data_IF_334279358311
#
_entry.id   IF_334279358311
#
_cell.length_a   1.000
_cell.length_b   1.000
_cell.length_c   1.000
_cell.angle_alpha   90.00
_cell.angle_beta   90.00
_cell.angle_gamma   90.00
#
_symmetry.space_group_name_H-M   'P 1'
#
loop_
_entity.id
_entity.type
_entity.pdbx_description
1 polymer ?
#
# COMPACT_ATOMS: atom_id res chain seq x y z
N UNK A 1 4.87 -10.89 21.01
CA UNK A 1 5.07 -10.06 21.98
C UNK A 1 6.21 -10.16 22.17
N UNK A 2 7.05 -8.90 21.86
CA UNK A 2 8.65 -9.19 21.79
C UNK A 2 9.37 -8.14 23.27
N UNK A 3 8.51 -6.91 23.75
CA UNK A 3 8.83 -6.37 24.89
C UNK A 3 7.36 -6.18 25.73
N UNK A 4 7.23 -6.36 26.64
CA UNK A 4 6.42 -5.78 27.41
C UNK A 4 6.91 -4.39 28.59
N UNK A 5 6.25 -3.48 28.79
CA UNK A 5 6.49 -2.25 29.48
C UNK A 5 5.11 -2.11 30.33
N UNK A 6 4.93 -2.19 31.11
CA UNK A 6 3.56 -1.57 32.09
C UNK A 6 4.22 -0.08 32.42
N UNK A 7 3.83 0.47 31.96
CA UNK A 7 3.72 1.94 32.50
C UNK A 7 2.37 2.11 32.24
N UNK A 8 1.89 2.69 33.60
CA UNK A 8 0.68 3.54 34.18
C UNK A 8 -0.61 2.53 33.89
N UNK A 9 -0.34 1.22 33.70
CA UNK A 9 -1.58 0.34 33.60
C UNK A 9 -1.91 0.07 32.43
N UNK A 10 -1.60 0.66 31.78
CA UNK A 10 -1.58 0.25 29.97
C UNK A 10 -0.19 -0.68 29.60
N UNK A 11 -0.97 -1.83 28.81
CA UNK A 11 0.20 -3.14 28.54
C UNK A 11 0.86 -2.26 27.02
N UNK A 12 1.38 -1.68 27.09
CA UNK A 12 2.53 -1.72 25.67
C UNK A 12 3.22 -2.91 25.54
N UNK A 13 2.86 -3.69 24.79
CA UNK A 13 3.70 -5.01 23.92
C UNK A 13 4.01 -4.55 22.53
N UNK A 14 5.35 -4.57 22.05
CA UNK A 14 5.40 -4.73 21.18
C UNK A 14 5.65 -5.79 20.26
N UNK A 15 4.27 -5.75 19.54
CA UNK A 15 4.27 -6.66 18.62
C UNK A 15 5.07 -6.79 17.23
N UNK A 16 4.74 -8.00 16.43
CA UNK A 16 5.49 -8.26 15.40
C UNK A 16 4.91 -7.26 14.14
N UNK A 17 3.89 -6.58 13.86
CA UNK A 17 3.13 -5.68 13.42
C UNK A 17 3.85 -4.13 13.86
N UNK A 18 3.91 -3.91 15.33
CA UNK A 18 4.41 -2.78 15.65
C UNK A 18 6.19 -2.42 15.15
N UNK A 19 7.31 -3.68 15.56
CA UNK A 19 8.16 -3.71 15.09
C UNK A 19 8.68 -3.85 13.79
N UNK A 20 7.98 -3.81 12.45
CA UNK A 20 8.28 -4.04 11.17
C UNK A 20 7.73 -2.14 11.40
N UNK A 21 6.75 -1.77 11.71
CA UNK A 21 6.11 -0.75 11.40
C UNK A 21 7.23 0.72 11.71
N UNK A 22 7.70 0.19 12.45
CA UNK A 22 8.82 0.82 13.37
C UNK A 22 10.37 0.75 12.38
N UNK A 23 10.90 0.15 11.71
CA UNK A 23 11.89 -0.47 11.25
C UNK A 23 11.40 0.36 9.86
N UNK A 24 10.35 0.16 9.23
CA UNK A 24 9.73 0.79 7.79
C UNK A 24 9.91 2.59 8.75
N UNK A 25 9.51 2.82 9.63
CA UNK A 25 9.63 4.32 9.61
C UNK A 25 11.06 4.61 9.79
N UNK A 26 11.94 3.73 10.51
CA UNK A 26 13.18 4.32 10.60
C UNK A 26 14.06 4.36 9.55
N UNK A 27 13.43 3.16 7.97
CA UNK A 27 14.08 3.26 6.82
C UNK A 27 13.89 4.68 6.00
N UNK A 28 12.35 5.44 6.52
CA UNK A 28 12.17 6.25 5.37
C UNK A 28 12.69 7.48 6.30
N UNK A 29 12.64 7.81 7.51
CA UNK A 29 14.08 8.62 7.88
C UNK A 29 15.37 8.30 7.72
N UNK A 30 16.19 7.29 7.41
CA UNK A 30 17.24 7.05 7.06
C UNK A 30 17.24 7.68 5.37
N UNK A 31 16.74 6.94 4.33
CA UNK A 31 16.62 7.32 3.61
C UNK A 31 15.98 9.01 3.32
N UNK A 32 15.35 9.68 3.60
CA UNK A 32 15.59 11.44 3.97
C UNK A 32 17.03 12.21 3.82
N UNK A 33 17.33 11.38 5.06
CA UNK A 33 18.76 11.70 5.61
C UNK A 33 20.04 11.73 4.33
N UNK A 34 19.60 10.42 4.06
CA UNK A 34 21.05 10.04 3.19
C UNK A 34 20.64 10.51 1.32
N UNK A 35 19.57 11.38 1.13
CA UNK A 35 18.70 12.01 0.30
C UNK A 35 19.48 13.49 0.38
N UNK A 36 19.74 13.97 1.77
CA UNK A 36 19.95 15.38 2.03
C UNK A 36 21.43 15.60 1.35
N UNK A 37 21.82 16.72 0.25
CA UNK A 37 22.29 16.63 -0.21
C UNK A 37 23.43 18.30 0.53
N UNK A 38 23.17 18.36 1.95
CA UNK A 38 24.20 19.52 2.53
C UNK A 38 23.77 20.80 1.77
N UNK A 39 22.94 21.28 1.11
CA UNK A 39 22.84 22.14 0.10
C UNK A 39 23.97 22.33 -1.26
N UNK A 40 24.70 21.20 -1.50
CA UNK A 40 25.25 21.47 -2.68
C UNK A 40 24.04 21.21 -4.27
N UNK A 41 24.57 21.74 -5.32
CA UNK A 41 24.21 22.28 -6.28
C UNK A 41 24.24 20.43 -7.35
N UNK A 42 24.99 20.11 -7.18
CA UNK A 42 25.37 18.11 -7.46
C UNK A 42 24.58 17.32 -6.74
N UNK A 43 23.75 16.78 -7.60
CA UNK A 43 22.82 15.55 -6.67
C UNK A 43 23.85 14.41 -6.43
N UNK A 44 23.58 14.01 -5.31
CA UNK A 44 23.91 12.36 -4.89
C UNK A 44 22.73 11.25 -5.66
N UNK A 45 23.18 10.46 -5.89
CA UNK A 45 22.65 9.38 -6.38
C UNK A 45 21.14 8.92 -5.62
N UNK A 46 20.76 9.09 -4.00
CA UNK A 46 20.29 8.79 -2.94
C UNK A 46 18.90 9.77 -3.48
N UNK A 47 19.51 11.53 -3.44
CA UNK A 47 18.52 12.85 -4.03
C UNK A 47 18.16 12.56 -5.10
N UNK A 48 19.07 12.16 -6.17
CA UNK A 48 18.53 11.80 -7.44
C UNK A 48 16.85 10.53 -7.64
N UNK A 49 17.15 9.69 -6.24
CA UNK A 49 15.68 8.58 -6.22
C UNK A 49 14.74 9.36 -6.08
N UNK A 50 15.14 9.92 -4.54
CA UNK A 50 13.91 10.61 -4.11
C UNK A 50 13.15 11.70 -5.04
N UNK A 51 13.92 12.66 -5.83
CA UNK A 51 13.47 13.56 -6.89
C UNK A 51 12.97 13.06 -7.96
N UNK A 52 13.29 11.99 -8.31
CA UNK A 52 12.67 11.16 -8.89
C UNK A 52 11.03 10.66 -8.42
N UNK A 53 11.06 10.02 -6.88
CA UNK A 53 9.76 9.82 -6.84
C UNK A 53 8.80 11.28 -6.80
N UNK A 54 9.00 12.08 -5.86
CA UNK A 54 8.70 13.52 -6.21
C UNK A 54 8.16 14.04 -7.12
N UNK A 55 8.62 14.15 -8.04
CA UNK A 55 8.21 14.36 -9.88
C UNK A 55 6.94 13.55 -10.15
N UNK A 56 7.25 11.99 -10.26
CA UNK A 56 6.36 11.26 -10.36
C UNK A 56 5.00 11.65 -9.38
N UNK A 57 4.90 11.42 -8.05
CA UNK A 57 3.96 11.73 -7.11
C UNK A 57 3.10 12.92 -7.83
N UNK A 58 4.32 13.86 -8.28
CA UNK A 58 3.66 15.31 -8.18
C UNK A 58 2.96 15.17 -9.70
N UNK A 59 3.71 14.97 -10.22
CA UNK A 59 2.60 14.82 -11.64
C UNK A 59 1.39 13.86 -11.85
N UNK A 60 1.03 12.91 -10.72
CA UNK A 60 0.21 11.91 -10.47
C UNK A 60 -1.04 13.24 -10.36
N UNK A 61 -0.77 13.75 -8.60
CA UNK A 61 -1.37 15.10 -8.32
C UNK A 61 -1.83 15.94 -9.17
N UNK A 62 -1.04 16.67 -9.76
CA UNK A 62 -1.35 17.45 -10.99
C UNK A 62 -2.60 17.33 -11.81
N UNK A 63 -2.08 16.34 -12.69
CA UNK A 63 -2.97 15.70 -13.22
C UNK A 63 -4.55 14.74 -12.87
N UNK A 64 -4.62 14.05 -12.38
CA UNK A 64 -5.71 13.77 -11.50
C UNK A 64 -6.51 14.33 -10.36
N UNK A 65 -6.10 15.58 -10.05
CA UNK A 65 -7.01 16.59 -8.86
C UNK A 65 -7.18 17.65 -9.56
N UNK A 66 -5.73 18.65 -10.25
CA UNK A 66 -6.04 20.01 -10.59
C UNK A 66 -4.75 20.44 -10.13
N UNK A 67 -4.36 21.14 -11.00
CA UNK A 67 -2.92 22.04 -11.20
C UNK A 67 -2.61 23.17 -10.14
N UNK A 68 -3.96 23.92 -9.27
CA UNK A 68 -3.98 25.08 -9.07
C UNK A 68 -4.37 24.43 -7.68
N UNK A 69 -5.50 23.44 -7.00
CA UNK A 69 -5.51 23.10 -5.65
C UNK A 69 -5.40 22.16 -5.17
N UNK A 70 -4.66 21.35 -6.00
CA UNK A 70 -4.48 19.68 -5.58
C UNK A 70 -3.02 19.86 -4.89
N UNK A 71 -2.13 20.90 -4.92
CA UNK A 71 -0.87 20.85 -4.40
C UNK A 71 -0.97 20.81 -2.86
N UNK A 72 -2.28 21.53 -2.22
CA UNK A 72 -2.27 21.32 -0.53
C UNK A 72 -2.64 20.10 0.04
N UNK A 73 -3.23 18.89 -0.87
CA UNK A 73 -3.06 17.29 -0.94
C UNK A 73 -1.90 16.54 -1.03
N UNK A 74 -0.75 17.13 -1.60
CA UNK A 74 0.36 16.48 -1.67
C UNK A 74 1.39 16.06 -0.72
N UNK A 75 1.11 16.60 0.28
CA UNK A 75 2.11 15.97 0.91
C UNK A 75 1.58 14.79 1.98
N UNK A 76 0.27 14.75 1.83
CA UNK A 76 -0.43 13.72 2.63
C UNK A 76 -0.33 12.40 1.58
N UNK A 77 -0.21 12.83 0.10
CA UNK A 77 -0.65 11.66 -0.94
C UNK A 77 0.70 11.28 -0.95
N UNK A 78 1.91 11.95 -0.70
CA UNK A 78 3.40 11.47 -1.12
C UNK A 78 3.96 10.59 -0.07
N UNK A 79 2.90 10.99 1.60
CA UNK A 79 3.62 10.35 2.62
C UNK A 79 3.10 8.83 2.18
N UNK A 80 1.77 8.54 2.35
CA UNK A 80 0.84 7.39 2.10
C UNK A 80 1.46 6.39 0.82
N UNK A 81 2.17 7.39 -0.20
CA UNK A 81 3.43 6.40 -1.27
C UNK A 81 4.26 5.95 -0.63
N UNK A 82 4.87 6.88 -0.19
CA UNK A 82 6.11 6.52 0.71
C UNK A 82 5.99 5.53 1.31
N UNK A 83 5.20 5.94 2.66
CA UNK A 83 4.81 4.48 3.32
C UNK A 83 4.46 2.93 2.82
N UNK A 84 3.22 3.14 1.66
CA UNK A 84 2.73 1.49 1.50
C UNK A 84 4.31 1.07 1.14
N UNK A 85 4.47 1.93 0.07
CA UNK A 85 6.00 1.36 -0.94
C UNK A 85 6.97 0.58 0.00
N UNK A 86 7.48 1.22 1.28
CA UNK A 86 8.35 0.84 1.84
C UNK A 86 8.20 -0.59 2.85
N UNK A 87 7.04 -0.01 3.37
CA UNK A 87 6.37 -1.80 3.93
C UNK A 87 6.20 -2.49 3.27
N UNK A 88 6.26 -2.57 1.99
CA UNK A 88 5.62 -3.46 1.16
C UNK A 88 6.96 -4.49 0.28
N UNK A 89 8.30 -3.22 0.35
CA UNK A 89 9.20 -3.72 -0.14
C UNK A 89 9.91 -4.59 1.50
N UNK A 90 9.72 -4.40 2.50
CA UNK A 90 10.19 -4.70 3.43
C UNK A 90 9.33 -5.99 3.86
N UNK A 91 7.98 -6.35 3.49
CA UNK A 91 7.64 -7.12 3.62
C UNK A 91 8.20 -8.65 2.32
N UNK A 92 8.16 -8.20 1.50
CA UNK A 92 9.37 -9.05 0.22
C UNK A 92 10.43 -9.89 0.61
N UNK A 93 11.57 -9.24 2.05
CA UNK A 93 12.81 -9.71 1.94
C UNK A 93 12.29 -10.62 2.96
N UNK A 94 13.20 -12.39 2.32
CA UNK A 94 12.98 -13.50 3.25
C UNK A 94 12.76 -13.29 4.41
N UNK A 95 12.10 -14.03 4.90
CA UNK A 95 11.70 -14.23 6.57
C UNK A 95 11.66 -12.95 7.06
N UNK A 96 11.25 -11.96 6.78
CA UNK A 96 10.11 -10.94 7.00
C UNK A 96 8.68 -11.04 7.69
N UNK A 97 8.30 -9.74 7.86
CA UNK A 97 6.90 -10.22 8.14
C UNK A 97 6.19 -8.82 7.31
N UNK A 98 5.36 -9.30 6.25
CA UNK A 98 4.57 -8.27 5.77
C UNK A 98 3.56 -7.92 6.26
N UNK A 99 3.88 -6.17 7.05
CA UNK A 99 2.54 -5.53 7.97
C UNK A 99 1.69 -4.94 7.31
N UNK A 100 1.87 -5.10 5.55
CA UNK A 100 0.31 -4.60 5.14
C UNK A 100 -0.55 -6.15 4.39
N UNK A 101 0.00 -6.92 4.59
CA UNK A 101 -0.97 -8.32 4.71
C UNK A 101 -2.12 -8.00 5.55
N UNK A 102 -1.97 -7.47 6.65
CA UNK A 102 -2.85 -7.59 7.64
C UNK A 102 -4.20 -6.61 7.72
N UNK A 103 -4.93 -7.20 7.39
CA UNK A 103 -6.79 -6.82 6.87
C UNK A 103 -6.81 -5.67 7.61
N UNK A 104 -6.64 -5.50 8.89
CA UNK A 104 -6.96 -4.21 9.98
C UNK A 104 -6.09 -3.06 9.47
N UNK A 105 -4.82 -3.09 9.56
CA UNK A 105 -4.17 -2.43 9.02
C UNK A 105 -4.61 -1.71 7.40
N UNK A 106 -4.36 -2.25 6.91
CA UNK A 106 -5.13 -1.57 5.77
C UNK A 106 -6.51 -1.14 5.45
N UNK A 107 -7.49 -2.24 6.04
CA UNK A 107 -8.85 -1.35 5.84
C UNK A 107 -8.65 -0.12 7.13
N UNK A 108 -7.44 0.06 8.18
CA UNK A 108 -8.31 1.40 9.08
C UNK A 108 -7.58 2.22 7.74
N UNK A 109 -6.46 2.20 7.44
CA UNK A 109 -5.75 2.96 6.67
C UNK A 109 -6.74 3.18 5.45
N UNK A 110 -7.49 2.64 4.31
CA UNK A 110 -8.53 2.66 3.46
C UNK A 110 -9.45 3.50 4.45
N UNK A 111 -10.26 3.45 5.26
CA UNK A 111 -11.51 4.13 5.96
C UNK A 111 -11.01 5.75 6.42
N UNK A 112 -10.05 5.90 7.20
CA UNK A 112 -9.30 6.74 7.22
C UNK A 112 -9.27 7.70 6.31
N UNK A 113 -8.40 7.02 4.91
CA UNK A 113 -8.62 8.18 3.35
C UNK A 113 -10.03 8.28 2.76
N UNK A 114 -10.59 6.80 3.07
CA UNK A 114 -12.09 7.78 2.32
C UNK A 114 -12.96 8.41 3.27
N UNK A 115 -13.08 8.46 4.49
CA UNK A 115 -13.44 9.19 5.61
C UNK A 115 -13.26 10.82 5.45
N UNK A 116 -11.86 10.74 5.53
CA UNK A 116 -11.22 11.93 5.05
C UNK A 116 -11.85 12.88 4.14
N UNK A 117 -12.00 12.14 3.03
CA UNK A 117 -12.16 12.71 1.98
C UNK A 117 -13.70 12.62 1.65
N UNK A 118 -14.74 11.87 2.61
CA UNK A 118 -16.02 12.49 2.68
C UNK A 118 -16.46 13.30 3.78
N UNK A 119 -15.92 13.79 4.58
CA UNK A 119 -15.61 15.09 5.42
C UNK A 119 -15.11 16.23 4.76
N UNK A 120 -14.36 16.37 3.83
CA UNK A 120 -13.56 17.37 3.20
C UNK A 120 -14.46 17.32 2.06
N UNK A 121 -15.67 16.60 1.59
CA UNK A 121 -16.40 16.79 0.30
C UNK A 121 -17.98 17.43 0.86
N UNK A 122 -18.33 16.97 1.72
CA UNK A 122 -19.34 17.63 2.92
C UNK A 122 -19.28 19.22 2.97
N UNK A 123 -18.07 19.09 3.85
CA UNK A 123 -17.28 20.51 4.25
C UNK A 123 -16.97 21.81 2.84
N UNK A 124 -16.34 21.42 2.11
CA UNK A 124 -16.48 22.17 0.53
C UNK A 124 -17.75 22.54 0.00
N UNK A 125 -18.77 21.44 -0.37
CA UNK A 125 -19.94 21.35 -1.23
C UNK A 125 -21.45 21.56 -0.24
N UNK A 126 -20.98 20.92 1.09
CA UNK A 126 -22.70 20.98 2.10
C UNK A 126 -23.37 20.19 1.11
N UNK A 127 -24.53 20.25 0.85
CA UNK A 127 -25.78 19.88 0.49
C UNK A 127 -25.54 19.34 -0.96
N UNK A 128 -24.65 20.16 -1.89
CA UNK A 128 -24.59 19.25 -3.32
C UNK A 128 -23.54 18.41 -3.35
N UNK A 129 -23.07 18.09 -1.96
CA UNK A 129 -22.06 16.75 -2.21
C UNK A 129 -22.99 15.42 -2.58
N UNK A 130 -24.23 15.49 -2.22
CA UNK A 130 -25.30 14.71 -3.21
C UNK A 130 -25.28 14.28 -4.33
N UNK A 131 -24.79 15.25 -5.34
CA UNK A 131 -25.51 15.36 -6.96
C UNK A 131 -23.81 14.83 -6.94
N UNK A 132 -23.46 14.15 -6.41
CA UNK A 132 -22.13 13.35 -6.69
C UNK A 132 -22.87 11.61 -7.18
N UNK A 133 -24.04 11.83 -6.11
CA UNK A 133 -24.79 10.11 -6.19
C UNK A 133 -25.38 10.11 -7.64
N UNK A 134 -25.22 11.24 -8.27
CA UNK A 134 -26.96 11.61 -9.33
C UNK A 134 -25.55 11.79 -10.62
N UNK A 135 -26.11 10.77 -11.45
CA UNK A 135 -24.90 10.64 -12.76
C UNK A 135 -26.15 11.75 -13.93
N UNK A 136 -24.98 12.99 -14.86
CA UNK A 136 -25.24 13.66 -15.07
C UNK A 136 -26.19 13.09 -16.81
N UNK A 137 -27.47 13.56 -16.58
CA UNK A 137 -28.16 13.34 -17.62
C UNK A 137 -29.09 11.88 -17.93
N UNK A 138 -29.31 11.34 -16.70
CA UNK A 138 -30.22 10.52 -16.05
C UNK A 138 -31.95 10.56 -16.44
N UNK A 139 -32.68 9.85 -16.88
CA UNK A 139 -34.20 10.42 -16.80
C UNK A 139 -34.80 9.95 -15.42
N UNK A 140 -35.30 11.20 -15.07
CA UNK A 140 -36.08 10.86 -13.63
C UNK A 140 -36.74 9.75 -13.01
N UNK A 141 -37.51 8.85 -13.63
CA UNK A 141 -37.72 7.11 -13.25
C UNK A 141 -36.36 6.37 -13.19
N UNK A 142 -35.60 6.59 -13.31
CA UNK A 142 -34.36 5.69 -13.12
C UNK A 142 -33.76 5.80 -12.03
N UNK A 143 -33.60 7.37 -11.65
CA UNK A 143 -32.85 8.26 -11.15
C UNK A 143 -32.85 7.17 -8.94
N UNK A 144 -33.70 7.12 -8.71
CA UNK A 144 -33.84 6.18 -7.51
C UNK A 144 -32.98 4.97 -7.59
N UNK A 145 -33.06 4.46 -8.92
CA UNK A 145 -32.15 2.53 -8.51
C UNK A 145 -31.25 3.27 -8.88
N UNK A 146 -30.30 4.57 -9.54
CA UNK A 146 -29.15 4.29 -9.74
C UNK A 146 -28.60 5.22 -8.62
N UNK A 147 -28.97 5.91 -7.95
CA UNK A 147 -28.99 6.54 -6.55
C UNK A 147 -28.53 5.51 -5.26
N UNK A 148 -29.46 4.56 -5.20
CA UNK A 148 -29.11 3.17 -4.06
C UNK A 148 -27.76 2.20 -4.89
N UNK A 149 -27.27 2.05 -6.22
CA UNK A 149 -26.19 1.73 -6.65
C UNK A 149 -25.22 2.59 -6.44
N UNK A 150 -24.97 4.10 -6.74
CA UNK A 150 -24.11 4.71 -6.72
C UNK A 150 -23.45 5.20 -5.03
N UNK A 151 -24.50 4.58 -4.17
CA UNK A 151 -24.21 4.94 -2.70
C UNK A 151 -23.73 3.44 -2.34
N UNK A 152 -24.10 2.09 -3.33
CA UNK A 152 -23.26 0.95 -2.75
C UNK A 152 -22.07 1.28 -3.45
N UNK A 153 -21.54 1.42 -4.71
CA UNK A 153 -20.65 1.59 -4.73
C UNK A 153 -19.70 2.53 -4.16
N UNK A 154 -19.75 3.63 -3.58
CA UNK A 154 -19.11 4.70 -2.77
C UNK A 154 -18.75 3.96 -1.76
N UNK A 155 -20.11 2.94 -0.88
CA UNK A 155 -19.25 1.98 0.51
C UNK A 155 -18.52 1.08 0.14
N UNK A 156 -18.60 0.66 -1.26
CA UNK A 156 -17.53 -0.48 -1.99
C UNK A 156 -16.19 -0.26 -2.11
N UNK A 157 -15.89 1.04 -2.51
CA UNK A 157 -14.84 2.21 -2.40
C UNK A 157 -13.90 2.12 -1.00
N UNK A 158 -14.33 1.85 -0.09
CA UNK A 158 -13.70 2.19 1.41
C UNK A 158 -12.84 0.27 1.84
N UNK A 159 -13.94 -0.56 1.37
CA UNK A 159 -13.71 -1.70 1.06
C UNK A 159 -12.70 -1.96 0.02
N UNK A 160 -13.13 -1.96 -0.79
CA UNK A 160 -12.17 -2.53 -2.39
C UNK A 160 -10.50 -1.92 -2.25
N UNK A 161 -10.67 -0.55 -1.85
CA UNK A 161 -8.80 0.03 -1.45
C UNK A 161 -7.90 -0.57 -0.40
N UNK A 162 -8.29 -1.13 0.91
CA UNK A 162 -7.55 -1.42 1.36
C UNK A 162 -7.65 -3.10 0.72
N UNK A 163 -8.83 -3.95 0.64
CA UNK A 163 -8.52 -5.11 0.42
C UNK A 163 -8.10 -5.25 -0.90
N UNK A 164 -7.63 -4.78 -1.56
CA UNK A 164 -6.83 -5.02 -2.80
C UNK A 164 -4.94 -4.82 -2.62
N UNK A 165 -4.76 -3.81 -1.67
CA UNK A 165 -3.45 -3.81 -1.07
C UNK A 165 -3.23 -4.98 -0.20
N UNK A 166 -4.44 -5.35 0.76
CA UNK A 166 -3.68 -6.71 1.71
C UNK A 166 -3.87 -7.99 0.43
N UNK A 167 -4.95 -8.17 -0.30
CA UNK A 167 -5.32 -9.22 -1.10
C UNK A 167 -3.68 -9.20 -2.06
N UNK A 168 -3.34 -8.48 -2.80
CA UNK A 168 -2.36 -8.72 -3.03
C UNK A 168 -0.99 -9.20 -2.72
N UNK A 169 -0.74 -8.94 -1.44
CA UNK A 169 0.51 -9.29 -0.46
C UNK A 169 0.08 -10.41 -0.32
N UNK A 170 -0.82 -10.62 0.91
CA UNK A 170 -0.98 -12.20 1.18
C UNK A 170 -0.93 -13.31 0.18
N UNK A 171 -1.73 -12.77 -1.02
CA UNK A 171 -2.06 -13.76 -2.15
C UNK A 171 -0.22 -14.31 -2.96
N UNK A 172 0.45 -13.28 -2.99
CA UNK A 172 1.28 -13.07 -3.47
C UNK A 172 3.03 -14.00 -2.05
N UNK A 173 2.97 -13.63 -0.96
CA UNK A 173 3.05 -14.47 -0.20
C UNK A 173 2.78 -15.67 0.19
N UNK A 174 1.40 -16.05 0.39
CA UNK A 174 0.81 -17.34 0.36
C UNK A 174 1.38 -18.47 -0.96
N UNK A 175 1.56 -17.76 -2.05
CA UNK A 175 1.50 -18.25 -3.77
C UNK A 175 2.91 -19.00 -3.55
N UNK A 176 4.09 -18.06 -3.44
CA UNK A 176 5.00 -18.24 -2.86
C UNK A 176 5.94 -19.78 -1.69
N UNK A 177 4.86 -19.49 -1.01
CA UNK A 177 5.12 -20.20 0.12
C UNK A 177 4.68 -21.68 0.07
N UNK A 178 3.96 -21.84 -0.96
CA UNK A 178 2.89 -23.01 -1.42
C UNK A 178 4.03 -23.74 -2.66
N UNK A 179 4.20 -22.63 -3.35
CA UNK A 179 5.09 -23.45 -4.45
C UNK A 179 6.39 -24.20 -3.87
N UNK A 180 7.03 -22.70 -2.98
CA UNK A 180 8.34 -23.33 -2.14
C UNK A 180 8.29 -24.67 -1.47
N UNK A 181 7.32 -24.71 -0.65
CA UNK A 181 6.79 -26.42 -0.38
C UNK A 181 6.76 -27.11 -1.40
N UNK A 182 6.40 -27.14 -2.59
CA UNK A 182 6.08 -27.98 -3.39
C UNK A 182 7.43 -28.28 -3.79
N UNK A 183 8.53 -27.59 -4.31
CA UNK A 183 9.89 -27.27 -5.34
C UNK A 183 10.56 -28.29 -3.86
N UNK A 184 10.43 -27.71 -2.29
CA UNK A 184 11.62 -28.18 -1.68
C UNK A 184 11.31 -29.95 -1.52
N UNK A 185 10.06 -30.66 -1.77
CA UNK A 185 9.27 -31.70 -1.51
C UNK A 185 10.28 -32.63 -2.67
N UNK A 186 9.97 -32.08 -4.02
CA UNK A 186 10.37 -32.53 -4.91
C UNK A 186 11.71 -32.79 -4.98
N UNK A 187 12.58 -31.83 -4.73
CA UNK A 187 14.19 -31.79 -4.62
C UNK A 187 14.44 -32.69 -3.27
N UNK A 188 13.87 -33.01 -2.39
CA UNK A 188 14.09 -34.26 -1.52
C UNK A 188 13.79 -35.39 -1.56
N UNK A 189 13.30 -35.79 -2.52
CA UNK A 189 12.83 -37.35 -3.46
C UNK A 189 13.77 -37.38 -3.84
N UNK A 190 14.97 -37.35 -4.40
CA UNK A 190 15.79 -38.16 -5.08
C UNK A 190 16.55 -37.13 -6.32
N UNK A 191 18.21 -37.32 -6.52
CA UNK A 191 18.75 -36.95 -7.66
C UNK A 191 18.08 -37.11 -8.77
N UNK A 192 17.32 -37.68 -9.10
CA UNK A 192 17.10 -37.56 -10.78
C UNK A 192 15.95 -36.11 -10.41
N UNK A 193 15.21 -35.98 -9.51
CA UNK A 193 14.28 -35.14 -9.00
C UNK A 193 14.34 -33.79 -8.67
N UNK A 194 15.71 -33.84 -7.64
CA UNK A 194 16.47 -32.29 -7.95
C UNK A 194 16.44 -31.80 -9.05
N UNK A 195 17.25 -32.73 -10.45
CA UNK A 195 17.40 -31.87 -11.82
C UNK A 195 15.96 -31.31 -12.59
N UNK A 196 15.00 -32.23 -11.87
CA UNK A 196 13.62 -31.74 -12.19
C UNK A 196 13.20 -30.82 -11.96
N UNK A 197 13.19 -30.20 -10.34
CA UNK A 197 13.29 -29.39 -9.84
C UNK A 197 14.02 -28.19 -10.01
N UNK A 198 14.40 -28.04 -10.72
CA UNK A 198 15.51 -26.97 -10.86
C UNK A 198 14.10 -25.67 -11.94
N UNK A 199 13.42 -26.49 -12.38
CA UNK A 199 12.25 -25.93 -13.67
C UNK A 199 11.16 -24.82 -12.36
N UNK A 200 10.87 -25.94 -11.65
CA UNK A 200 9.52 -25.34 -10.83
C UNK A 200 10.78 -23.65 -9.68
N UNK A 201 12.27 -23.87 -9.97
CA UNK A 201 12.84 -22.71 -8.68
C UNK A 201 12.45 -22.00 -9.70
N UNK A 202 12.97 -22.27 -10.88
CA UNK A 202 12.86 -20.58 -12.14
C UNK A 202 11.48 -20.08 -12.18
N UNK A 203 10.63 -20.58 -12.23
CA UNK A 203 9.28 -20.43 -12.12
C UNK A 203 8.70 -19.60 -10.63
N UNK A 204 9.62 -20.07 -9.71
CA UNK A 204 9.45 -19.44 -8.03
C UNK A 204 10.10 -17.87 -8.30
N UNK A 205 11.76 -17.78 -8.52
CA UNK A 205 11.91 -16.41 -9.11
C UNK A 205 11.71 -15.70 -9.76
N UNK A 206 10.68 -16.06 -10.93
CA UNK A 206 10.28 -15.35 -12.32
C UNK A 206 9.13 -14.97 -11.34
N UNK A 207 7.93 -15.45 -10.43
CA UNK A 207 7.12 -14.82 -9.52
C UNK A 207 7.06 -14.07 -8.18
N UNK A 208 8.52 -14.29 -7.68
CA UNK A 208 9.11 -13.03 -7.26
C UNK A 208 9.69 -11.90 -7.28
N UNK A 209 9.84 -12.19 -8.92
CA UNK A 209 10.01 -10.72 -9.17
C UNK A 209 8.80 -10.30 -9.58
N UNK A 210 7.49 -10.42 -9.93
CA UNK A 210 6.54 -10.32 -10.54
C UNK A 210 5.42 -9.58 -9.07
N UNK A 211 6.05 -10.36 -7.70
CA UNK A 211 5.30 -9.94 -6.87
C UNK A 211 5.73 -8.34 -6.43
N UNK A 212 7.47 -8.22 -6.39
CA UNK A 212 7.59 -7.18 -6.83
C UNK A 212 6.95 -5.70 -7.61
N UNK A 213 6.60 -5.75 -8.52
CA UNK A 213 5.88 -5.26 -9.86
C UNK A 213 4.59 -5.18 -9.02
N UNK A 214 4.07 -6.02 -8.41
CA UNK A 214 2.70 -5.75 -8.31
C UNK A 214 2.44 -5.09 -6.32
N UNK A 215 3.52 -4.78 -6.05
CA UNK A 215 4.06 -4.44 -4.40
C UNK A 215 3.92 -2.68 -4.44
#
# INVERSE_FOLDING_TARGET
>A
DILNLEILNIQISITNIGFYLTIGAIIILGLSILANNYNKIVSNNWSIAQESLYMTIHGIVINQINGKNGQIYFPFIYTLFIFILINNLIGMIPYSFASTSHFALTFALSFTIVLGATILGFSRHGLKFFSLLVPAGCPLPLLPLLVTIELISYLARNVSLGLRLAANITAGHMLLSILSGFVYNIMNSGIIFFIVGLIPLLFIIAFSGLELAIA
#
